data_IF_478391346943
#
_entry.id   IF_478391346943
#
_cell.length_a   1.000
_cell.length_b   1.000
_cell.length_c   1.000
_cell.angle_alpha   90.00
_cell.angle_beta   90.00
_cell.angle_gamma   90.00
#
_symmetry.space_group_name_H-M   'P 1'
#
loop_
_entity.id
_entity.type
_entity.pdbx_description
1 polymer ?
#
# COMPACT_ATOMS: atom_id res chain seq x y z
N UNK A 1 -12.45 4.67 51.71
CA UNK A 1 -10.87 5.23 51.12
C UNK A 1 -10.82 3.98 49.83
N UNK A 2 -10.35 2.95 50.66
CA UNK A 2 -9.77 1.62 49.84
C UNK A 2 -10.89 1.31 48.28
N UNK A 3 -12.17 1.53 47.93
CA UNK A 3 -12.91 1.13 47.20
C UNK A 3 -12.97 2.32 46.34
N UNK A 4 -12.69 3.74 46.34
CA UNK A 4 -12.67 4.51 45.71
C UNK A 4 -11.19 4.36 44.83
N UNK A 5 -9.97 4.42 45.63
CA UNK A 5 -9.23 4.38 45.31
C UNK A 5 -8.83 3.31 44.07
N UNK A 6 -9.33 1.85 44.43
CA UNK A 6 -9.68 0.84 43.27
C UNK A 6 -10.07 1.01 42.25
N UNK A 7 -11.07 1.90 42.00
CA UNK A 7 -11.97 2.32 41.30
C UNK A 7 -10.98 3.16 40.03
N UNK A 8 -10.57 3.90 40.87
CA UNK A 8 -9.13 5.15 40.26
C UNK A 8 -8.38 4.50 39.43
N UNK A 9 -8.02 3.63 40.03
CA UNK A 9 -7.13 2.69 39.15
C UNK A 9 -6.76 1.39 38.28
N UNK A 10 -8.32 1.25 39.19
CA UNK A 10 -8.67 0.24 37.40
C UNK A 10 -9.19 1.78 36.48
N UNK A 11 -9.87 2.84 36.33
CA UNK A 11 -9.84 3.95 35.13
C UNK A 11 -8.63 4.10 34.70
N UNK A 12 -7.50 4.22 35.31
CA UNK A 12 -6.06 4.37 35.13
C UNK A 12 -6.14 3.57 33.94
N UNK A 13 -6.09 2.14 34.21
CA UNK A 13 -5.38 0.87 33.36
C UNK A 13 -6.08 0.89 32.31
N UNK A 14 -7.52 1.37 32.15
CA UNK A 14 -8.26 1.05 31.23
C UNK A 14 -8.14 2.08 30.15
N UNK A 15 -7.49 3.30 31.05
CA UNK A 15 -7.30 4.47 29.75
C UNK A 15 -6.33 4.37 29.06
N UNK A 16 -5.19 3.67 29.98
CA UNK A 16 -4.02 3.32 29.58
C UNK A 16 -3.75 2.07 28.59
N UNK A 17 -4.80 1.37 28.67
CA UNK A 17 -4.50 0.34 27.31
C UNK A 17 -5.12 0.53 26.42
N UNK A 18 -6.33 1.52 26.61
CA UNK A 18 -7.05 2.68 25.36
C UNK A 18 -6.17 3.05 24.34
N UNK A 19 -4.89 3.87 25.07
CA UNK A 19 -4.20 4.70 24.42
C UNK A 19 -2.84 4.33 23.85
N UNK A 20 -2.66 2.88 24.50
CA UNK A 20 -1.71 1.99 23.95
C UNK A 20 -2.29 1.24 22.76
N UNK A 21 -3.58 1.16 22.86
CA UNK A 21 -4.17 0.49 21.40
C UNK A 21 -4.15 1.52 20.32
N UNK A 22 -4.65 2.45 20.12
CA UNK A 22 -4.33 3.46 19.56
C UNK A 22 -3.01 3.76 18.96
N UNK A 23 -3.06 3.07 17.53
CA UNK A 23 -1.76 3.29 16.64
C UNK A 23 -1.04 4.64 16.41
N UNK A 24 0.24 4.80 16.24
CA UNK A 24 0.72 5.85 16.04
C UNK A 24 0.85 5.54 14.24
N UNK A 25 0.49 7.16 13.19
CA UNK A 25 1.11 7.20 12.37
C UNK A 25 1.38 8.29 11.89
N UNK A 26 3.02 7.68 10.91
CA UNK A 26 3.46 9.11 10.41
C UNK A 26 3.55 8.84 9.34
N UNK A 27 3.32 10.34 8.41
CA UNK A 27 3.35 10.41 7.23
C UNK A 27 4.27 11.47 6.75
N UNK A 28 5.05 10.96 5.85
CA UNK A 28 6.09 11.97 4.92
C UNK A 28 5.57 12.20 3.83
N UNK A 29 5.85 13.08 3.19
CA UNK A 29 5.88 13.58 1.68
C UNK A 29 7.05 13.95 1.15
N UNK A 30 8.13 13.74 1.60
CA UNK A 30 9.44 14.54 1.25
C UNK A 30 9.91 13.39 -0.15
N UNK A 31 10.11 14.12 -0.93
CA UNK A 31 10.25 12.70 -2.19
C UNK A 31 11.60 12.42 -2.03
N UNK A 32 12.78 13.56 -1.49
CA UNK A 32 13.91 13.05 -1.12
C UNK A 32 14.38 11.33 -0.36
N UNK A 33 12.88 11.35 0.38
CA UNK A 33 13.29 9.87 0.85
C UNK A 33 12.43 8.56 -0.15
N UNK A 34 12.18 9.25 -1.03
CA UNK A 34 11.85 7.89 -1.95
C UNK A 34 12.04 6.64 -2.22
N UNK A 35 11.91 5.85 -1.80
CA UNK A 35 12.71 4.71 -2.29
C UNK A 35 13.82 4.50 -0.85
N UNK A 36 13.97 5.68 -0.19
CA UNK A 36 15.45 5.72 0.97
C UNK A 36 14.91 5.89 2.26
N UNK A 37 13.82 5.29 2.52
CA UNK A 37 13.25 5.75 3.91
C UNK A 37 13.82 5.34 5.44
N UNK A 38 14.80 4.32 5.16
CA UNK A 38 15.48 3.62 6.16
C UNK A 38 15.23 2.73 6.44
N UNK A 39 14.20 1.75 5.52
CA UNK A 39 13.74 0.47 5.70
C UNK A 39 13.82 -0.61 4.95
N UNK A 40 13.53 -2.00 5.33
CA UNK A 40 14.41 -2.99 4.65
C UNK A 40 13.29 -3.26 3.13
N UNK A 41 11.74 -2.25 3.16
CA UNK A 41 10.85 -2.21 2.20
C UNK A 41 11.70 -1.40 1.39
N UNK A 42 13.05 -0.52 1.17
CA UNK A 42 13.23 0.78 0.43
C UNK A 42 13.73 -0.46 -0.95
N UNK A 43 14.00 -2.02 -0.40
CA UNK A 43 15.12 -2.67 -1.53
C UNK A 43 14.15 -3.49 -2.72
N UNK A 44 12.90 -4.09 -1.92
CA UNK A 44 11.68 -4.84 -2.33
C UNK A 44 10.93 -4.25 -3.07
N UNK A 45 10.78 -2.73 -3.00
CA UNK A 45 9.61 -1.60 -3.31
C UNK A 45 10.36 -1.27 -4.77
N UNK A 46 11.32 -1.44 -5.33
CA UNK A 46 12.14 -1.01 -6.24
C UNK A 46 11.90 -1.78 -7.62
N UNK A 47 11.73 -2.82 -7.37
CA UNK A 47 11.10 -4.07 -8.07
C UNK A 47 9.50 -3.78 -8.88
N UNK A 48 9.12 -2.68 -8.30
CA UNK A 48 7.58 -2.39 -8.63
C UNK A 48 7.34 -0.90 -8.83
N UNK A 49 7.74 0.00 -7.73
CA UNK A 49 8.20 0.98 -7.93
C UNK A 49 9.44 2.06 -8.75
N UNK A 50 8.66 2.93 -10.31
CA UNK A 50 9.95 3.28 -10.97
C UNK A 50 11.16 4.19 -10.12
N UNK A 51 12.06 4.13 -11.00
CA UNK A 51 12.77 5.15 -10.45
C UNK A 51 12.98 6.36 -11.12
N UNK A 52 13.09 7.43 -10.34
CA UNK A 52 12.77 9.05 -10.45
C UNK A 52 13.18 9.13 -11.52
N UNK A 53 14.62 9.33 -11.95
CA UNK A 53 15.37 9.14 -13.18
C UNK A 53 15.34 8.74 -14.46
N UNK A 54 14.38 7.93 -14.54
CA UNK A 54 14.18 7.46 -15.61
C UNK A 54 12.41 7.14 -16.15
N UNK A 55 12.08 8.04 -15.16
CA UNK A 55 10.79 9.03 -15.79
C UNK A 55 10.16 9.52 -16.59
N UNK A 56 9.90 9.58 -17.70
CA UNK A 56 9.27 10.66 -18.70
C UNK A 56 8.70 12.26 -18.48
N UNK A 57 8.72 12.77 -18.98
CA UNK A 57 8.18 14.33 -19.00
C UNK A 57 6.64 13.84 -18.30
N UNK A 58 6.74 14.55 -16.83
CA UNK A 58 5.47 14.41 -15.92
C UNK A 58 4.87 15.90 -15.53
N UNK A 59 3.63 15.96 -15.37
CA UNK A 59 3.20 17.31 -15.22
C UNK A 59 3.18 17.45 -13.71
N UNK A 60 3.06 16.60 -12.85
CA UNK A 60 3.23 16.46 -11.24
C UNK A 60 3.32 15.16 -10.79
N UNK A 61 4.16 15.44 -9.89
CA UNK A 61 4.42 14.48 -9.01
C UNK A 61 4.30 14.10 -7.17
N UNK A 62 3.42 13.31 -6.61
CA UNK A 62 2.68 12.92 -5.66
C UNK A 62 3.82 12.00 -4.94
N UNK A 63 4.13 12.08 -3.70
CA UNK A 63 4.79 11.44 -3.16
C UNK A 63 4.32 11.18 -1.63
N UNK A 64 3.99 9.75 -1.05
CA UNK A 64 3.79 9.84 0.15
C UNK A 64 4.12 8.43 0.84
N UNK A 65 5.14 8.46 1.76
CA UNK A 65 5.19 7.36 2.94
C UNK A 65 4.80 7.50 4.20
N UNK A 66 4.26 6.05 4.52
CA UNK A 66 3.36 5.99 5.66
C UNK A 66 3.72 4.81 6.40
N UNK A 67 4.34 4.96 7.77
CA UNK A 67 4.51 4.27 8.60
C UNK A 67 3.78 4.46 10.07
N UNK A 68 2.68 2.95 10.11
CA UNK A 68 1.61 2.84 11.01
C UNK A 68 2.40 1.82 12.15
N UNK A 69 2.00 2.01 13.27
CA UNK A 69 2.97 1.55 14.88
C UNK A 69 2.09 1.23 15.79
N UNK A 70 1.62 -0.18 16.16
CA UNK A 70 1.20 -0.68 16.76
C UNK A 70 1.45 -1.42 17.81
N UNK A 71 1.69 -0.62 19.07
CA UNK A 71 2.79 -1.44 19.95
C UNK A 71 3.98 -2.16 19.22
N UNK A 72 4.40 -3.39 19.29
CA UNK A 72 5.37 -3.94 18.36
C UNK A 72 5.16 -4.29 17.12
N UNK A 73 4.27 -4.16 16.45
CA UNK A 73 3.65 -4.25 14.96
C UNK A 73 4.11 -2.73 14.13
N UNK A 74 4.87 -2.83 13.16
CA UNK A 74 4.98 -1.58 12.27
C UNK A 74 4.55 -2.24 10.34
N UNK A 75 4.12 -1.38 10.23
CA UNK A 75 3.61 -1.78 9.02
C UNK A 75 4.34 -0.38 8.08
N UNK A 76 4.64 -0.75 6.79
CA UNK A 76 5.21 0.89 6.14
C UNK A 76 4.69 0.65 5.08
N UNK A 77 4.12 1.81 4.65
CA UNK A 77 3.83 2.07 2.59
C UNK A 77 4.11 3.38 2.30
N UNK A 78 4.14 3.15 1.00
CA UNK A 78 5.08 4.24 0.03
C UNK A 78 3.75 4.22 -1.06
N UNK A 79 3.29 5.40 -1.42
CA UNK A 79 2.31 6.04 -2.79
C UNK A 79 3.71 7.06 -3.62
N UNK A 80 3.81 6.58 -4.87
CA UNK A 80 4.37 7.64 -5.24
C UNK A 80 2.66 7.45 -7.00
N UNK A 81 2.30 8.98 -6.97
CA UNK A 81 1.18 9.33 -8.08
C UNK A 81 1.98 9.81 -9.06
N UNK A 82 1.96 9.91 -10.03
CA UNK A 82 2.46 10.54 -11.06
C UNK A 82 1.57 11.42 -12.07
N UNK A 83 1.09 12.44 -12.28
CA UNK A 83 0.65 12.82 -13.61
C UNK A 83 0.82 13.04 -14.72
N UNK A 84 0.78 13.27 -15.65
CA UNK A 84 0.90 12.68 -17.21
C UNK A 84 0.22 13.99 -18.29
N UNK A 85 0.48 14.32 -19.56
CA UNK A 85 0.06 14.51 -20.47
C UNK A 85 -0.54 13.26 -21.31
N UNK A 86 -1.90 13.99 -21.51
CA UNK A 86 -2.31 12.30 -22.16
C UNK A 86 -1.77 11.70 -23.21
N UNK A 87 -0.92 12.62 -23.82
CA UNK A 87 0.17 11.02 -25.24
C UNK A 87 1.13 10.75 -23.90
N UNK A 88 1.86 11.02 -23.38
CA UNK A 88 2.79 10.41 -22.50
C UNK A 88 1.93 9.26 -21.61
N UNK A 89 0.59 9.61 -20.82
CA UNK A 89 -0.25 8.91 -19.84
C UNK A 89 -0.29 7.39 -21.07
N UNK A 90 -1.26 7.67 -22.19
CA UNK A 90 -1.06 6.30 -22.71
C UNK A 90 -0.17 5.43 -23.42
N UNK A 91 0.91 6.11 -23.66
CA UNK A 91 2.27 5.38 -23.86
C UNK A 91 2.42 4.78 -22.50
N UNK A 92 2.65 5.15 -21.22
CA UNK A 92 2.90 4.69 -20.05
C UNK A 92 2.40 3.53 -19.55
N UNK A 93 0.84 4.06 -19.69
CA UNK A 93 -0.26 2.84 -19.06
C UNK A 93 -0.11 1.56 -20.29
N UNK A 94 0.25 1.85 -21.59
CA UNK A 94 0.74 0.82 -22.30
C UNK A 94 1.58 -0.19 -22.05
N UNK A 95 2.89 0.36 -21.58
CA UNK A 95 3.63 -0.74 -21.03
C UNK A 95 3.31 -1.33 -20.21
N UNK A 96 2.82 -0.98 -19.08
CA UNK A 96 2.21 -1.54 -18.23
C UNK A 96 1.38 -3.01 -18.67
N UNK A 97 0.23 -2.97 -19.57
CA UNK A 97 -0.22 -3.62 -19.91
C UNK A 97 0.18 -4.61 -20.38
N UNK A 98 1.54 -4.60 -21.05
CA UNK A 98 2.43 -5.13 -21.82
C UNK A 98 2.96 -6.28 -20.75
N UNK A 99 3.60 -5.70 -19.69
CA UNK A 99 4.48 -6.26 -18.37
C UNK A 99 3.29 -7.02 -17.98
N UNK A 100 2.22 -6.92 -17.52
CA UNK A 100 1.29 -7.99 -16.68
C UNK A 100 0.94 -9.03 -17.42
N UNK A 101 0.41 -8.66 -19.18
CA UNK A 101 0.77 -9.96 -19.84
C UNK A 101 1.16 -10.65 -20.01
N UNK A 102 2.95 -10.30 -20.11
CA UNK A 102 4.09 -11.27 -19.62
C UNK A 102 4.25 -11.91 -18.76
N UNK A 103 3.84 -11.39 -17.41
CA UNK A 103 3.99 -11.79 -16.20
C UNK A 103 3.11 -12.85 -15.63
N UNK A 104 1.36 -12.76 -16.32
CA UNK A 104 0.72 -13.73 -15.87
C UNK A 104 0.84 -14.83 -16.94
N UNK A 105 1.33 -14.63 -18.14
CA UNK A 105 2.13 -15.90 -18.28
C UNK A 105 3.20 -16.85 -18.42
N UNK A 106 4.06 -16.49 -17.31
CA UNK A 106 4.83 -16.76 -16.48
C UNK A 106 4.03 -17.78 -15.62
N UNK A 107 3.09 -17.15 -14.77
CA UNK A 107 2.48 -17.59 -12.93
C UNK A 107 1.72 -18.80 -13.77
N UNK A 108 0.67 -18.72 -15.06
CA UNK A 108 -0.02 -19.70 -15.22
C UNK A 108 0.75 -21.19 -15.15
N UNK A 109 2.10 -20.76 -15.66
CA UNK A 109 3.32 -22.23 -15.91
C UNK A 109 3.14 -23.02 -14.17
N UNK A 110 3.18 -22.14 -13.17
CA UNK A 110 3.74 -22.84 -11.61
C UNK A 110 2.24 -22.49 -10.81
N UNK A 111 1.43 -24.07 -11.04
CA UNK A 111 0.01 -23.95 -10.29
C UNK A 111 0.03 -24.81 -8.99
N UNK A 112 -0.22 -23.80 -7.84
CA UNK A 112 -1.20 -24.58 -7.37
C UNK A 112 -2.07 -23.00 -6.56
N UNK A 113 -3.75 -23.25 -7.07
CA UNK A 113 -4.14 -22.02 -6.75
C UNK A 113 -4.98 -22.35 -5.49
N UNK A 114 -4.15 -21.22 -4.60
CA UNK A 114 -4.89 -20.96 -2.95
C UNK A 114 -5.78 -19.49 -3.35
N UNK A 115 -6.77 -20.22 -2.36
CA UNK A 115 -7.79 -19.65 -2.34
C UNK A 115 -8.15 -18.36 -1.48
N UNK A 116 -6.95 -17.72 -0.85
CA UNK A 116 -6.63 -16.63 -0.30
C UNK A 116 -6.36 -15.56 -1.05
N UNK A 117 -6.05 -15.84 -2.12
CA UNK A 117 -5.70 -14.79 -2.66
C UNK A 117 -6.71 -13.33 -2.82
N UNK A 118 -6.50 -12.42 -2.43
CA UNK A 118 -7.50 -11.40 -2.32
C UNK A 118 -7.68 -10.90 -3.79
N UNK A 119 -8.84 -10.45 -4.49
CA UNK A 119 -8.82 -9.69 -5.94
C UNK A 119 -8.00 -9.04 -6.53
N UNK A 120 -7.13 -9.70 -7.42
CA UNK A 120 -6.01 -9.37 -8.99
C UNK A 120 -6.12 -8.06 -8.80
N UNK A 121 -7.59 -7.43 -9.07
CA UNK A 121 -7.95 -6.32 -9.81
C UNK A 121 -9.32 -5.77 -8.66
N UNK A 122 -9.29 -4.36 -8.88
CA UNK A 122 -9.96 -3.98 -7.59
C UNK A 122 -10.42 -2.11 -8.18
N UNK A 123 -11.06 -1.44 -7.97
CA UNK A 123 -11.49 -0.26 -8.12
C UNK A 123 -11.78 0.87 -7.09
N UNK A 124 -10.90 1.62 -6.95
CA UNK A 124 -11.14 2.87 -5.65
C UNK A 124 -11.36 4.30 -6.49
N UNK A 125 -12.60 4.78 -6.24
CA UNK A 125 -12.60 6.05 -7.01
C UNK A 125 -12.05 6.66 -8.05
N UNK A 126 -11.51 7.04 -8.57
CA UNK A 126 -11.14 6.93 -10.57
C UNK A 126 -10.32 5.86 -10.39
N UNK A 127 -9.72 5.70 -9.54
CA UNK A 127 -8.50 4.40 -10.35
C UNK A 127 -8.96 3.24 -10.14
N UNK A 128 -8.25 2.36 -10.88
CA UNK A 128 -8.41 1.18 -11.05
C UNK A 128 -7.24 0.11 -11.42
N UNK A 129 -7.19 -0.55 -9.63
CA UNK A 129 -5.74 -1.10 -9.35
C UNK A 129 -5.68 -2.40 -9.85
N UNK A 130 -4.61 -2.71 -9.96
CA UNK A 130 -4.37 -4.12 -10.04
C UNK A 130 -2.71 -4.76 -8.84
N UNK A 131 -3.16 -5.63 -8.15
CA UNK A 131 -2.63 -6.38 -7.36
C UNK A 131 -1.26 -6.74 -8.02
N UNK A 132 0.32 -6.65 -7.96
CA UNK A 132 1.13 -7.19 -8.23
C UNK A 132 1.83 -8.51 -7.03
N UNK A 133 1.74 -9.59 -7.33
CA UNK A 133 2.26 -10.21 -6.38
C UNK A 133 3.95 -10.80 -5.93
N UNK A 134 4.15 -10.38 -4.86
CA UNK A 134 5.41 -10.45 -4.56
C UNK A 134 6.27 -11.86 -3.69
N UNK A 135 7.35 -11.64 -3.58
CA UNK A 135 7.85 -12.73 -2.09
C UNK A 135 7.17 -12.34 -1.13
N UNK A 136 6.08 -13.49 -0.54
CA UNK A 136 5.94 -13.52 0.69
C UNK A 136 4.76 -12.96 0.82
N UNK A 137 4.07 -13.06 -0.09
CA UNK A 137 2.35 -12.66 -0.69
C UNK A 137 1.42 -12.73 0.90
N UNK A 138 0.96 -11.54 0.76
CA UNK A 138 0.31 -10.84 2.25
C UNK A 138 1.21 -9.76 2.57
N UNK A 139 2.87 -10.29 3.34
CA UNK A 139 3.39 -9.32 4.24
C UNK A 139 4.15 -8.31 3.63
N UNK A 140 4.16 -8.31 2.14
CA UNK A 140 4.95 -7.27 1.24
C UNK A 140 4.14 -7.69 -0.12
N UNK A 141 3.48 -6.90 -0.92
CA UNK A 141 3.29 -6.94 -2.02
C UNK A 141 3.21 -5.20 -2.99
N UNK A 142 3.10 -5.07 -4.03
CA UNK A 142 3.48 -4.11 -4.91
C UNK A 142 1.54 -4.11 -5.29
N UNK A 143 1.28 -2.53 -5.87
CA UNK A 143 0.26 -2.49 -6.66
C UNK A 143 0.31 -0.89 -7.40
N UNK A 144 -0.46 -1.39 -8.69
CA UNK A 144 -0.28 -0.45 -9.90
C UNK A 144 -1.73 0.02 -10.26
N UNK A 145 -2.52 1.59 -10.19
CA UNK A 145 -3.61 1.90 -10.15
C UNK A 145 -3.56 2.90 -11.32
N UNK A 146 -4.36 2.90 -12.20
CA UNK A 146 -4.60 3.99 -13.09
C UNK A 146 -5.84 4.64 -13.05
N UNK A 147 -5.63 6.32 -13.29
CA UNK A 147 -7.26 7.34 -13.41
C UNK A 147 -7.02 7.32 -14.88
N UNK A 148 -7.85 7.21 -15.65
CA UNK A 148 -8.14 7.28 -17.23
C UNK A 148 -8.53 9.12 -16.94
N UNK A 149 -9.49 9.49 -15.97
CA UNK A 149 -9.66 10.59 -15.65
C UNK A 149 -8.94 11.56 -15.37
N UNK A 150 -8.00 11.08 -14.87
CA UNK A 150 -6.84 12.26 -14.16
C UNK A 150 -5.64 12.13 -14.84
N UNK A 151 -5.55 11.42 -15.94
CA UNK A 151 -4.61 11.33 -16.32
C UNK A 151 -3.49 10.66 -15.36
N UNK A 152 -3.39 10.07 -15.04
CA UNK A 152 -2.62 9.65 -13.28
C UNK A 152 -2.52 7.97 -13.18
N UNK A 153 -1.10 7.71 -12.78
CA UNK A 153 -0.55 6.93 -12.75
C UNK A 153 0.23 6.49 -10.73
N UNK A 154 -0.08 5.29 -10.07
CA UNK A 154 -0.05 5.22 -8.91
C UNK A 154 0.66 3.95 -8.65
N UNK A 155 1.76 4.14 -8.30
CA UNK A 155 2.80 3.09 -7.77
C UNK A 155 2.19 3.10 -6.32
N UNK A 156 2.02 1.78 -6.07
CA UNK A 156 1.81 1.56 -4.60
C UNK A 156 3.03 0.19 -3.83
N UNK A 157 3.45 0.22 -2.88
CA UNK A 157 4.21 -0.60 -2.16
C UNK A 157 4.06 -0.56 -0.60
N UNK A 158 3.60 -2.20 -0.32
CA UNK A 158 3.41 -2.38 1.18
C UNK A 158 4.10 -3.49 1.87
N UNK A 159 4.46 -3.18 3.38
CA UNK A 159 5.84 -4.18 3.86
C UNK A 159 4.99 -4.23 5.44
N UNK A 160 4.46 -5.38 6.01
CA UNK A 160 4.39 -5.90 7.07
C UNK A 160 4.78 -7.34 7.44
N UNK A 161 5.78 -7.34 8.25
CA UNK A 161 6.49 -8.42 8.35
C UNK A 161 5.23 -9.70 9.21
N UNK A 162 4.08 -8.96 9.98
CA UNK A 162 3.65 -9.79 10.98
C UNK A 162 1.88 -10.01 10.24
N UNK A 163 1.66 -9.26 8.98
CA UNK A 163 0.18 -9.17 8.20
C UNK A 163 -0.27 -10.64 7.45
N UNK A 164 -0.51 -11.38 8.61
CA UNK A 164 -1.31 -12.90 8.30
C UNK A 164 -2.55 -13.04 7.14
N UNK A 165 -3.51 -12.15 7.55
CA UNK A 165 -4.51 -12.11 6.53
C UNK A 165 -4.82 -10.48 6.03
N UNK A 166 -5.01 -10.20 4.63
CA UNK A 166 -5.90 -8.97 4.32
C UNK A 166 -8.09 -8.57 4.23
N UNK A 167 -8.27 -8.27 5.38
CA UNK A 167 -9.40 -7.96 5.35
C UNK A 167 -10.01 -9.70 5.27
N UNK A 168 -11.70 -9.58 5.80
CA UNK A 168 -12.48 -11.11 5.76
C UNK A 168 -12.62 -11.58 4.36
N UNK A 169 -12.47 -12.83 4.51
CA UNK A 169 -12.60 -13.84 2.41
C UNK A 169 -13.68 -13.59 2.20
N UNK A 170 -14.58 -13.60 2.51
CA UNK A 170 -16.16 -12.91 2.17
C UNK A 170 -15.93 -11.42 1.65
N UNK A 171 -15.42 -10.47 1.91
CA UNK A 171 -15.20 -8.72 1.40
C UNK A 171 -15.01 -8.67 0.86
N UNK A 172 -15.75 -8.33 -0.23
CA UNK A 172 -15.67 -7.92 -2.06
C UNK A 172 -15.11 -6.66 -1.95
N UNK A 173 -14.61 -5.90 -0.87
CA UNK A 173 -14.15 -4.57 -0.94
C UNK A 173 -12.87 -4.44 0.30
N UNK A 174 -12.72 -6.06 0.47
CA UNK A 174 -11.28 -5.88 1.17
C UNK A 174 -10.11 -5.16 0.74
N UNK A 175 -9.67 -5.04 -0.39
CA UNK A 175 -8.13 -4.25 -1.09
C UNK A 175 -8.70 -3.17 -0.61
N UNK A 176 -9.81 -2.02 -1.54
CA UNK A 176 -10.24 -0.95 -1.15
C UNK A 176 -10.11 -0.44 0.19
N UNK A 177 -10.55 -0.93 1.05
CA UNK A 177 -10.34 -1.11 2.53
C UNK A 177 -9.30 -0.73 3.29
N UNK A 178 -8.47 -2.00 2.49
CA UNK A 178 -7.13 -1.95 2.71
C UNK A 178 -6.31 -0.35 2.22
N UNK A 179 -6.19 -0.59 1.07
CA UNK A 179 -5.22 0.75 0.57
C UNK A 179 -5.51 2.18 1.73
N UNK A 180 -7.20 1.87 1.65
CA UNK A 180 -7.51 3.44 2.27
C UNK A 180 -6.89 3.15 3.89
N UNK A 181 -6.85 2.10 4.84
CA UNK A 181 -6.49 2.33 5.87
C UNK A 181 -4.85 2.29 6.20
N UNK A 182 -4.44 1.51 5.11
CA UNK A 182 -2.29 1.81 5.10
C UNK A 182 -1.63 2.92 4.52
N UNK A 183 -2.24 3.83 3.57
CA UNK A 183 -1.67 4.30 2.45
C UNK A 183 -1.35 5.69 3.04
N UNK A 184 -2.68 5.98 3.40
CA UNK A 184 -2.99 7.36 4.12
C UNK A 184 -3.09 8.54 2.81
N UNK A 185 -3.54 8.35 1.57
CA UNK A 185 -3.46 8.58 -0.03
C UNK A 185 -4.94 9.32 -0.25
N UNK A 186 -5.62 10.09 -0.79
CA UNK A 186 -6.78 10.67 -1.39
C UNK A 186 -6.82 10.13 -2.72
N UNK A 187 -7.20 9.21 -2.94
CA UNK A 187 -7.45 9.15 -4.61
C UNK A 187 -8.58 8.93 -5.11
#
# INVERSE_FOLDING_TARGET
MKRQSVLLIRLLIMMTIVLLLTGCSKTSTDIDEYLNTGTAMDAEAKDVMPALDELPTYKDIEYRHTQKKIFFFEANSVVLVIEYDMQTYEREKGKLAEDYVISNLKATSETSVDTSSPDVDFSLNSYVFRVLEGNGYLKSFGMIGTSDEHQRIAYLYFYDFDLDQIGEPDDRNRMSKFVKSYFEYDF
#
